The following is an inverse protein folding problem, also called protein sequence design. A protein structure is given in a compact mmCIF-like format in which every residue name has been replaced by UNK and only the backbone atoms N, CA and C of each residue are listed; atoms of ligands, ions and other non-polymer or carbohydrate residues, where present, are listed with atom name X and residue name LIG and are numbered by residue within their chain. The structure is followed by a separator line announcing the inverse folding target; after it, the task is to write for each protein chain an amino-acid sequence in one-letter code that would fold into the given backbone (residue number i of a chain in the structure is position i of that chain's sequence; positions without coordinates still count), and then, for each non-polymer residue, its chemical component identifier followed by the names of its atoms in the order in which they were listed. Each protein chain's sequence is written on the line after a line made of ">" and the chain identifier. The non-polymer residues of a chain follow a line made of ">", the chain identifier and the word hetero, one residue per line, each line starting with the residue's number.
data_IF_080736684276
#
_entry.id   IF_080736684276
#
_cell.length_a   1.000
_cell.length_b   1.000
_cell.length_c   1.000
_cell.angle_alpha   90.00
_cell.angle_beta   90.00
_cell.angle_gamma   90.00
#
_symmetry.space_group_name_H-M   'P 1'
#
loop_
_entity.id
_entity.type
_entity.pdbx_description
1 polymer ?
#
# COMPACT_ATOMS: atom_id res chain seq x y z
N UNK A 1 40.82 -3.85 8.22
CA UNK A 1 39.71 -4.09 8.87
C UNK A 1 38.57 -5.18 8.18
N UNK A 2 38.03 -5.98 8.82
CA UNK A 2 37.26 -6.97 7.86
C UNK A 2 35.74 -6.33 8.48
N UNK A 3 34.65 -5.76 7.78
CA UNK A 3 33.57 -6.01 7.91
C UNK A 3 32.74 -6.84 7.23
N UNK A 4 32.00 -7.15 7.82
CA UNK A 4 31.07 -8.92 7.67
C UNK A 4 29.85 -8.05 7.31
N UNK A 5 29.19 -8.57 6.07
CA UNK A 5 27.85 -8.30 5.75
C UNK A 5 27.29 -9.25 6.46
N UNK A 6 26.14 -9.13 7.18
CA UNK A 6 25.04 -9.93 7.81
C UNK A 6 23.85 -9.96 6.64
N UNK A 7 23.95 -11.24 6.23
CA UNK A 7 22.84 -11.16 5.48
C UNK A 7 21.63 -11.44 6.22
N UNK A 8 20.68 -10.45 6.00
CA UNK A 8 19.28 -10.70 7.17
C UNK A 8 18.43 -11.60 6.19
N UNK A 9 18.55 -12.72 6.95
CA UNK A 9 17.49 -13.55 6.78
C UNK A 9 16.11 -13.60 6.63
N UNK A 10 15.32 -13.13 5.68
CA UNK A 10 13.91 -12.96 5.54
C UNK A 10 13.14 -14.72 6.36
N UNK A 11 13.01 -14.43 7.82
CA UNK A 11 12.29 -15.12 8.39
C UNK A 11 10.80 -15.55 7.91
N UNK A 12 10.25 -16.68 7.09
CA UNK A 12 9.34 -17.37 6.24
C UNK A 12 8.17 -16.86 7.06
N UNK A 13 7.56 -15.99 7.07
CA UNK A 13 6.37 -15.22 7.60
C UNK A 13 5.44 -16.15 8.36
N UNK A 14 5.01 -16.43 9.36
CA UNK A 14 3.96 -17.25 9.95
C UNK A 14 2.79 -16.95 9.30
N UNK A 15 1.81 -17.29 8.95
CA UNK A 15 0.42 -17.17 7.91
C UNK A 15 0.09 -16.07 9.32
N UNK A 16 0.51 -14.75 9.15
CA UNK A 16 -0.53 -13.68 9.51
C UNK A 16 -1.92 -13.69 9.58
N UNK A 17 -2.66 -13.82 10.48
CA UNK A 17 -4.08 -14.20 10.44
C UNK A 17 -5.00 -12.84 10.14
N UNK A 18 -6.19 -12.76 9.06
CA UNK A 18 -5.94 -11.46 8.53
C UNK A 18 -7.67 -11.07 8.94
N UNK A 19 -8.13 -12.33 9.53
CA UNK A 19 -9.75 -12.06 9.92
C UNK A 19 -9.27 -12.10 11.67
N UNK A 20 -10.15 -11.39 12.10
CA UNK A 20 -10.31 -11.07 13.54
C UNK A 20 -10.90 -12.53 13.68
N UNK A 21 -9.67 -12.95 15.09
CA UNK A 21 -9.69 -14.27 15.48
C UNK A 21 -10.95 -14.75 16.55
N UNK A 22 -11.81 -13.94 17.15
CA UNK A 22 -13.12 -14.33 18.07
C UNK A 22 -14.54 -15.04 17.27
N UNK A 23 -14.45 -14.34 15.59
CA UNK A 23 -15.33 -14.30 14.71
C UNK A 23 -15.12 -16.35 14.18
N UNK A 24 -13.87 -16.36 13.80
CA UNK A 24 -12.90 -17.28 13.16
C UNK A 24 -13.54 -18.45 14.39
N UNK A 25 -12.93 -18.28 15.31
CA UNK A 25 -13.43 -18.92 16.85
C UNK A 25 -14.78 -19.46 16.81
N UNK A 26 -15.42 -18.77 16.33
CA UNK A 26 -17.30 -18.85 16.38
C UNK A 26 -17.93 -19.41 15.82
N UNK A 27 -17.74 -19.89 14.31
CA UNK A 27 -17.89 -20.42 13.64
C UNK A 27 -17.02 -21.67 13.00
N UNK A 28 -15.61 -21.89 13.80
CA UNK A 28 -15.17 -22.69 13.84
C UNK A 28 -16.00 -23.94 15.15
N UNK A 29 -16.00 -22.88 15.85
CA UNK A 29 -17.11 -24.01 17.60
C UNK A 29 -18.33 -24.68 16.56
N UNK A 30 -18.87 -23.60 16.11
CA UNK A 30 -19.97 -24.21 15.53
C UNK A 30 -20.18 -25.72 14.67
N UNK A 31 -18.56 -25.65 13.62
CA UNK A 31 -17.94 -26.79 12.92
C UNK A 31 -17.43 -28.08 13.78
N UNK A 32 -17.24 -27.63 15.09
CA UNK A 32 -16.93 -28.35 16.08
C UNK A 32 -17.56 -28.92 16.86
N UNK A 33 -18.80 -28.28 17.09
CA UNK A 33 -20.17 -28.93 18.18
C UNK A 33 -20.24 -29.85 16.87
N UNK A 34 -21.15 -29.50 15.36
CA UNK A 34 -21.51 -30.59 15.14
C UNK A 34 -20.88 -31.82 14.35
N UNK A 35 -19.60 -31.33 14.30
CA UNK A 35 -18.77 -32.80 14.27
C UNK A 35 -18.93 -33.59 15.31
N UNK A 36 -18.31 -32.57 16.16
CA UNK A 36 -18.86 -33.53 17.90
C UNK A 36 -19.73 -34.42 17.11
N UNK A 37 -21.56 -33.96 17.21
CA UNK A 37 -22.20 -34.84 17.26
C UNK A 37 -22.89 -35.73 16.19
N UNK A 38 -22.28 -35.71 15.32
CA UNK A 38 -21.97 -36.39 13.73
C UNK A 38 -21.03 -37.43 14.35
N UNK A 39 -20.22 -37.46 15.34
CA UNK A 39 -18.73 -38.41 15.33
C UNK A 39 -19.27 -39.43 16.26
N UNK A 40 -20.73 -38.54 17.36
CA UNK A 40 -21.12 -39.49 18.42
C UNK A 40 -22.01 -40.76 17.57
N UNK A 41 -23.04 -39.97 16.94
CA UNK A 41 -23.81 -41.25 15.83
C UNK A 41 -23.11 -41.84 15.00
N UNK A 42 -21.92 -41.66 14.89
CA UNK A 42 -20.94 -42.40 14.14
C UNK A 42 -19.86 -43.21 14.79
N UNK A 43 -19.26 -42.91 16.41
CA UNK A 43 -18.90 -43.89 17.78
C UNK A 43 -19.65 -44.91 17.89
N UNK A 44 -20.64 -44.68 17.88
CA UNK A 44 -21.90 -45.52 18.08
C UNK A 44 -22.46 -46.35 17.22
N UNK A 45 -21.48 -46.50 15.75
CA UNK A 45 -21.79 -47.22 14.62
C UNK A 45 -19.90 -47.48 14.69
N UNK A 46 -18.77 -47.43 14.95
CA UNK A 46 -17.47 -47.53 14.58
C UNK A 46 -16.39 -47.85 15.70
N UNK A 47 -17.15 -48.00 16.89
CA UNK A 47 -16.45 -49.17 17.45
C UNK A 47 -16.15 -50.64 16.89
N UNK A 48 -15.85 -50.74 15.64
CA UNK A 48 -16.27 -51.86 14.92
C UNK A 48 -15.22 -51.73 13.94
N UNK A 49 -14.20 -51.41 13.73
CA UNK A 49 -13.36 -50.89 12.71
C UNK A 49 -11.64 -50.74 13.04
N UNK A 50 -10.80 -50.56 12.11
CA UNK A 50 -9.54 -50.44 12.55
C UNK A 50 -8.22 -50.23 11.53
N UNK A 51 -6.83 -50.25 11.18
CA UNK A 51 -6.14 -49.46 11.93
C UNK A 51 -5.05 -49.43 10.88
N UNK A 52 -3.64 -48.16 11.47
CA UNK A 52 -2.48 -47.78 10.99
C UNK A 52 -1.61 -47.95 9.74
N UNK A 53 -1.20 -46.47 9.43
CA UNK A 53 0.72 -46.88 8.90
C UNK A 53 1.08 -45.82 8.80
N UNK A 54 2.31 -45.86 7.80
CA UNK A 54 3.20 -44.68 7.91
C UNK A 54 4.55 -44.38 6.88
N UNK A 55 5.52 -42.98 6.43
CA UNK A 55 6.99 -42.93 6.15
C UNK A 55 7.08 -42.09 4.93
N UNK A 56 8.66 -42.02 4.25
CA UNK A 56 9.19 -40.61 4.84
C UNK A 56 10.46 -40.26 3.35
N UNK A 57 11.07 -39.37 3.50
CA UNK A 57 12.24 -38.95 2.69
C UNK A 57 12.97 -37.57 2.09
N UNK A 58 14.30 -37.57 1.16
CA UNK A 58 15.09 -36.72 0.68
C UNK A 58 15.66 -34.94 0.97
N UNK A 59 16.08 -33.29 0.48
CA UNK A 59 17.49 -33.27 -0.87
C UNK A 59 17.67 -32.08 -0.65
N UNK A 60 18.48 -31.50 -1.18
CA UNK A 60 20.00 -31.08 -2.10
C UNK A 60 19.82 -29.35 -2.82
N UNK A 61 21.04 -28.49 -3.51
CA UNK A 61 22.55 -28.62 -3.76
C UNK A 61 22.57 -26.85 -4.34
N UNK A 62 23.53 -26.13 -5.03
CA UNK A 62 24.93 -25.99 -5.51
C UNK A 62 25.16 -24.71 -6.35
N UNK A 63 26.09 -23.64 -6.85
CA UNK A 63 27.62 -23.43 -6.63
C UNK A 63 27.83 -21.72 -7.54
N UNK A 64 28.68 -20.90 -8.05
CA UNK A 64 30.30 -21.08 -8.27
C UNK A 64 30.89 -19.65 -9.17
N UNK A 65 32.10 -19.28 -9.91
CA UNK A 65 32.51 -18.68 -10.85
C UNK A 65 33.57 -17.05 -10.40
N UNK A 66 34.12 -16.01 -11.09
CA UNK A 66 35.60 -15.30 -11.33
C UNK A 66 35.67 -14.29 -12.23
N UNK A 67 35.90 -12.72 -12.27
CA UNK A 67 36.46 -11.56 -13.32
C UNK A 67 37.76 -10.46 -13.13
N UNK A 68 37.65 -9.20 -13.76
CA UNK A 68 38.69 -8.12 -14.54
C UNK A 68 38.46 -6.78 -14.72
N UNK A 69 39.59 -5.95 -15.26
CA UNK A 69 39.49 -4.24 -15.46
C UNK A 69 40.92 -3.75 -16.16
N UNK A 70 41.22 -2.33 -16.76
CA UNK A 70 41.17 -0.89 -16.69
C UNK A 70 41.92 -0.21 -17.44
N UNK A 71 42.62 1.10 -18.03
CA UNK A 71 42.70 2.67 -17.33
C UNK A 71 43.19 3.43 -18.62
N UNK A 72 43.85 5.27 -18.92
CA UNK A 72 44.07 6.20 -18.50
C UNK A 72 43.68 8.10 -19.47
N UNK A 73 44.64 9.04 -19.15
CA UNK A 73 44.71 10.37 -19.73
C UNK A 73 46.03 11.49 -20.31
N UNK A 74 45.99 12.91 -20.51
CA UNK A 74 47.03 13.89 -21.29
C UNK A 74 46.55 15.58 -20.55
N UNK A 75 47.38 16.26 -21.46
CA UNK A 75 48.33 18.11 -21.09
C UNK A 75 47.63 19.01 -22.23
N UNK A 76 47.93 20.51 -22.54
CA UNK A 76 48.86 21.82 -22.06
C UNK A 76 49.12 22.79 -23.08
N UNK A 77 49.00 24.50 -23.34
CA UNK A 77 49.65 25.50 -22.81
C UNK A 77 49.83 26.52 -23.74
N UNK A 78 50.33 28.29 -24.08
CA UNK A 78 50.63 29.56 -23.70
C UNK A 78 50.19 30.50 -24.55
N UNK A 79 51.14 31.79 -24.54
CA UNK A 79 51.63 33.15 -24.32
C UNK A 79 51.37 33.98 -25.09
N UNK A 80 52.01 35.92 -25.25
CA UNK A 80 52.43 37.11 -24.97
C UNK A 80 52.38 39.01 -25.90
N UNK A 81 52.71 40.00 -25.86
CA UNK A 81 53.24 41.41 -25.22
C UNK A 81 53.20 42.64 -26.48
N UNK A 82 53.38 44.06 -26.41
CA UNK A 82 54.05 44.98 -25.55
C UNK A 82 53.96 46.54 -25.99
N UNK A 83 54.58 48.14 -26.12
CA UNK A 83 54.10 48.90 -26.43
C UNK A 83 55.24 50.71 -26.11
N UNK A 84 54.96 51.82 -26.42
CA UNK A 84 55.69 53.28 -26.19
C UNK A 84 54.93 54.80 -25.97
N UNK A 85 55.40 56.04 -25.60
CA UNK A 85 55.48 57.66 -25.45
C UNK A 85 56.52 58.53 -25.13
N UNK A 86 55.71 60.04 -25.15
CA UNK A 86 56.33 61.41 -25.03
C UNK A 86 55.31 62.79 -24.49
N UNK A 87 56.37 63.86 -24.78
CA UNK A 87 55.57 65.22 -24.11
C UNK A 87 56.47 66.41 -24.37
N UNK A 88 55.51 68.07 -23.58
CA UNK A 88 56.03 69.22 -23.89
C UNK A 88 54.94 70.26 -23.02
N UNK A 89 55.40 71.69 -22.94
CA UNK A 89 55.22 72.78 -21.82
C UNK A 89 54.34 73.54 -21.70
N UNK A 90 53.55 74.57 -22.58
CA UNK A 90 52.45 74.99 -22.91
C UNK A 90 51.62 73.72 -23.45
N UNK A 91 50.48 73.32 -22.94
CA UNK A 91 48.78 72.61 -23.79
C UNK A 91 49.60 72.73 -25.05
N UNK A 92 49.77 72.48 -26.09
CA UNK A 92 49.77 72.23 -27.48
C UNK A 92 48.46 72.21 -27.64
N UNK A 93 47.67 73.16 -29.11
CA UNK A 93 46.60 72.14 -29.59
C UNK A 93 46.24 70.98 -29.59
N UNK A 94 47.20 70.00 -29.67
CA UNK A 94 47.48 68.56 -29.55
C UNK A 94 47.49 67.93 -28.28
N UNK A 95 47.83 68.88 -26.94
CA UNK A 95 47.22 68.57 -25.77
C UNK A 95 45.53 68.83 -25.66
N UNK A 96 44.96 69.73 -25.98
CA UNK A 96 43.42 69.52 -26.27
C UNK A 96 42.56 68.12 -26.89
N UNK A 97 43.39 68.25 -28.04
CA UNK A 97 42.87 66.96 -28.77
C UNK A 97 43.32 65.61 -28.16
N UNK A 98 44.58 65.60 -27.68
CA UNK A 98 44.98 64.46 -27.05
C UNK A 98 44.19 64.77 -25.47
N UNK A 99 44.03 65.58 -24.77
CA UNK A 99 43.00 65.16 -23.43
C UNK A 99 41.77 65.21 -23.80
N UNK A 100 40.98 65.55 -24.98
CA UNK A 100 39.93 65.29 -26.04
C UNK A 100 39.80 63.54 -26.05
N UNK A 101 40.79 63.09 -26.78
CA UNK A 101 40.84 61.67 -27.10
C UNK A 101 41.52 60.73 -25.99
N UNK A 102 42.16 60.89 -24.96
CA UNK A 102 42.53 60.26 -23.68
C UNK A 102 40.83 60.40 -22.99
N UNK A 103 40.36 61.06 -23.18
CA UNK A 103 38.57 61.23 -22.48
C UNK A 103 37.66 60.51 -23.22
N UNK A 104 37.52 60.89 -24.25
CA UNK A 104 36.88 60.00 -25.26
C UNK A 104 37.53 58.55 -25.27
N UNK A 105 38.58 58.21 -25.21
CA UNK A 105 39.11 56.51 -24.87
C UNK A 105 38.63 55.96 -23.57
N UNK A 106 38.94 56.83 -22.52
CA UNK A 106 38.39 56.37 -20.76
C UNK A 106 36.95 56.37 -21.22
N UNK A 107 36.31 56.91 -21.58
CA UNK A 107 34.36 57.36 -21.56
C UNK A 107 34.42 55.69 -22.62
N UNK A 108 34.67 55.36 -23.80
CA UNK A 108 35.09 54.43 -24.18
C UNK A 108 35.27 52.86 -23.73
N UNK A 109 36.03 53.32 -22.72
CA UNK A 109 36.67 51.32 -21.95
C UNK A 109 35.79 51.44 -20.97
N UNK A 110 35.12 52.35 -20.28
CA UNK A 110 34.18 52.76 -19.55
C UNK A 110 32.93 51.89 -20.01
N UNK A 111 32.57 52.63 -20.74
CA UNK A 111 31.65 51.95 -21.90
C UNK A 111 31.31 50.75 -22.39
N UNK A 112 32.48 50.14 -22.58
CA UNK A 112 32.96 49.15 -22.91
C UNK A 112 32.63 48.05 -21.55
N UNK A 113 33.70 47.99 -20.52
CA UNK A 113 33.09 47.62 -19.15
C UNK A 113 31.61 47.20 -18.95
N UNK A 114 31.34 48.90 -18.89
CA UNK A 114 29.89 48.40 -18.68
C UNK A 114 28.41 48.26 -19.47
N UNK A 115 29.18 47.35 -20.46
CA UNK A 115 28.32 46.64 -21.66
C UNK A 115 28.58 45.10 -21.34
N UNK A 116 29.81 44.74 -20.90
CA UNK A 116 30.22 43.61 -20.09
C UNK A 116 29.48 43.21 -19.22
N UNK A 117 29.21 44.58 -17.99
CA UNK A 117 28.48 44.09 -16.59
C UNK A 117 26.95 43.98 -16.64
N UNK A 118 26.73 44.71 -17.58
CA UNK A 118 25.10 45.43 -18.64
C UNK A 118 24.76 43.62 -18.83
N UNK A 119 25.53 43.31 -20.09
CA UNK A 119 25.35 41.82 -20.79
C UNK A 119 25.81 40.72 -20.04
N UNK A 120 26.42 40.80 -18.50
CA UNK A 120 26.11 39.68 -17.69
C UNK A 120 25.06 39.48 -16.57
N UNK A 121 24.61 40.71 -16.20
CA UNK A 121 23.13 40.97 -15.59
C UNK A 121 22.14 40.03 -16.30
N UNK A 122 22.43 40.62 -17.51
CA UNK A 122 21.42 40.03 -18.70
C UNK A 122 21.21 38.66 -18.74
N UNK A 123 22.51 38.30 -19.05
CA UNK A 123 22.49 36.75 -19.01
C UNK A 123 22.43 35.96 -17.69
N UNK A 124 22.41 36.03 -16.59
CA UNK A 124 22.37 35.89 -15.04
C UNK A 124 20.55 36.26 -15.49
N UNK A 125 20.14 36.87 -15.56
CA UNK A 125 18.76 37.27 -15.07
C UNK A 125 17.61 36.05 -15.77
N UNK A 126 18.64 35.62 -17.54
CA UNK A 126 18.26 34.88 -18.30
C UNK A 126 18.29 33.44 -17.58
N UNK A 127 19.33 32.96 -17.16
CA UNK A 127 19.49 31.93 -16.28
C UNK A 127 18.43 31.53 -15.01
N UNK A 128 17.82 32.51 -14.49
CA UNK A 128 16.91 32.73 -13.65
C UNK A 128 15.74 32.21 -13.62
N UNK A 129 15.61 32.99 -14.99
CA UNK A 129 14.18 32.87 -15.64
C UNK A 129 13.95 31.47 -15.91
N UNK A 130 14.95 30.83 -16.47
CA UNK A 130 15.27 29.46 -16.90
C UNK A 130 15.77 28.20 -16.13
N UNK A 131 15.31 28.66 -14.82
CA UNK A 131 15.55 28.00 -13.33
C UNK A 131 14.19 27.86 -12.70
N UNK A 132 13.08 29.15 -12.94
CA UNK A 132 11.82 29.40 -12.49
C UNK A 132 11.30 28.45 -13.13
N UNK A 133 11.47 28.27 -14.48
CA UNK A 133 10.54 27.58 -15.32
C UNK A 133 10.50 26.05 -15.08
N UNK A 134 11.78 25.48 -15.52
CA UNK A 134 11.98 24.32 -14.65
C UNK A 134 11.59 24.01 -13.39
N UNK A 135 11.39 24.79 -12.17
CA UNK A 135 11.06 24.22 -10.91
C UNK A 135 9.30 24.32 -11.38
N UNK A 136 8.67 25.53 -11.93
CA UNK A 136 6.91 25.58 -12.20
C UNK A 136 6.69 24.06 -13.06
N UNK A 137 7.73 23.43 -13.95
CA UNK A 137 7.17 22.09 -14.44
C UNK A 137 7.27 21.11 -13.40
N UNK A 138 8.05 21.40 -12.63
CA UNK A 138 8.18 19.80 -11.07
C UNK A 138 7.21 20.41 -10.56
N UNK A 139 6.74 21.94 -10.50
CA UNK A 139 5.74 21.76 -8.81
C UNK A 139 4.29 21.17 -10.11
N UNK A 140 3.71 21.36 -11.59
CA UNK A 140 2.73 20.77 -12.00
C UNK A 140 2.71 19.35 -11.72
N UNK A 141 4.17 18.73 -11.98
CA UNK A 141 4.29 17.07 -11.73
C UNK A 141 3.62 16.64 -10.07
N UNK A 142 4.27 17.84 -9.02
CA UNK A 142 3.85 17.53 -7.68
C UNK A 142 2.40 17.60 -7.46
N UNK A 143 1.80 18.62 -7.53
CA UNK A 143 0.40 18.86 -8.22
C UNK A 143 -0.23 17.72 -8.52
N UNK A 144 0.20 17.23 -10.02
CA UNK A 144 -0.32 16.07 -10.12
C UNK A 144 -0.59 14.67 -9.63
N UNK A 145 0.56 14.79 -8.57
CA UNK A 145 0.84 13.50 -7.75
C UNK A 145 0.32 14.16 -6.37
N UNK A 146 -0.10 14.97 -6.33
CA UNK A 146 -0.79 15.67 -4.64
C UNK A 146 -2.56 15.15 -5.34
N UNK A 147 -3.07 15.37 -6.47
CA UNK A 147 -3.97 14.92 -7.18
C UNK A 147 -4.16 13.03 -6.85
N UNK A 148 -3.81 12.29 -7.37
CA UNK A 148 -3.77 11.14 -7.10
C UNK A 148 -3.43 10.72 -5.47
N UNK A 149 -3.02 11.67 -4.82
CA UNK A 149 -2.84 11.25 -3.53
C UNK A 149 -4.09 11.46 -2.56
N UNK A 150 -5.16 12.44 -3.13
CA UNK A 150 -6.30 12.79 -2.66
C UNK A 150 -6.99 11.60 -3.27
N UNK A 151 -7.26 11.35 -4.61
CA UNK A 151 -7.93 10.05 -5.04
C UNK A 151 -8.05 9.10 -4.30
N UNK A 152 -6.29 8.67 -4.13
CA UNK A 152 -6.00 7.36 -3.40
C UNK A 152 -6.79 7.61 -1.82
N UNK A 153 -6.93 8.52 -1.27
CA UNK A 153 -7.25 8.79 0.39
C UNK A 153 -8.81 8.47 0.19
N UNK A 154 -9.41 8.94 -0.46
CA UNK A 154 -11.14 8.56 -1.31
C UNK A 154 -11.54 7.18 -1.21
N UNK A 155 -10.39 6.57 -1.93
CA UNK A 155 -10.53 5.35 -2.34
C UNK A 155 -10.14 4.56 -1.78
N UNK A 156 -9.43 4.97 -0.39
CA UNK A 156 -9.38 4.21 0.86
C UNK A 156 -10.54 4.14 1.82
N UNK A 157 -11.46 5.52 1.91
CA UNK A 157 -12.54 5.72 2.88
C UNK A 157 -13.40 4.89 2.16
N UNK A 158 -13.65 5.17 0.67
CA UNK A 158 -14.38 4.03 0.40
C UNK A 158 -14.61 2.51 0.77
N UNK A 159 -13.39 2.20 0.41
CA UNK A 159 -12.89 1.25 0.89
C UNK A 159 -13.54 0.49 2.04
N UNK A 160 -13.18 1.32 3.55
CA UNK A 160 -13.12 1.22 5.06
C UNK A 160 -14.76 1.38 4.82
N UNK A 161 -15.54 2.23 4.52
CA UNK A 161 -17.27 2.42 4.37
C UNK A 161 -17.64 1.45 4.00
N UNK A 162 -17.03 0.80 2.81
CA UNK A 162 -17.42 -0.47 2.17
C UNK A 162 -17.84 -1.73 2.53
N UNK A 163 -16.73 -1.60 3.68
CA UNK A 163 -16.59 -2.59 4.99
C UNK A 163 -17.53 -2.43 5.79
N UNK A 164 -18.43 -1.86 6.13
CA UNK A 164 -19.42 -1.82 7.59
C UNK A 164 -20.58 -2.23 6.67
N UNK A 165 -20.81 -2.57 5.41
CA UNK A 165 -21.74 -3.27 4.91
C UNK A 165 -22.25 -4.96 5.31
N UNK A 166 -20.75 -5.69 5.92
CA UNK A 166 -20.58 -6.47 6.26
C UNK A 166 -21.81 -7.22 7.32
N UNK A 167 -22.73 -8.56 7.03
CA UNK A 167 -23.88 -8.42 7.84
C UNK A 167 -23.58 -8.99 8.94
N UNK A 168 -24.44 -8.77 10.30
CA UNK A 168 -24.06 -9.34 12.02
C UNK A 168 -23.01 -8.65 12.41
N UNK A 169 -23.37 -8.76 13.26
CA UNK A 169 -22.46 -7.39 14.55
C UNK A 169 -21.07 -8.45 14.39
N UNK A 170 -21.23 -9.98 14.51
CA UNK A 170 -20.17 -10.86 14.63
C UNK A 170 -19.10 -10.26 13.24
N UNK A 171 -19.24 -10.19 12.33
CA UNK A 171 -18.56 -10.03 11.26
C UNK A 171 -17.80 -8.27 11.14
N UNK A 172 -18.61 -7.64 11.97
CA UNK A 172 -18.04 -6.07 11.57
C UNK A 172 -16.91 -5.56 13.18
N UNK A 173 -16.74 -6.95 13.31
CA UNK A 173 -15.54 -6.93 14.15
C UNK A 173 -14.21 -6.63 13.30
N UNK A 174 -13.36 -5.50 13.64
CA UNK A 174 -12.25 -5.08 13.16
C UNK A 174 -11.26 -6.29 13.03
N UNK A 175 -11.05 -6.26 11.78
CA UNK A 175 -9.41 -7.12 11.48
C UNK A 175 -8.41 -6.63 10.80
N UNK A 176 -7.48 -7.58 10.59
CA UNK A 176 -6.15 -7.60 10.15
C UNK A 176 -6.11 -6.46 8.60
N UNK A 177 -7.64 -6.75 7.89
CA UNK A 177 -7.52 -5.93 6.52
C UNK A 177 -8.17 -4.37 6.93
N UNK A 178 -8.68 -4.33 7.97
CA UNK A 178 -9.63 -2.92 8.59
C UNK A 178 -8.21 -2.51 9.46
N UNK A 179 -6.76 -2.92 9.47
CA UNK A 179 -6.09 -2.73 10.61
C UNK A 179 -4.42 -2.20 9.24
N UNK A 180 -4.70 -3.00 7.86
CA UNK A 180 -4.24 -2.57 6.61
C UNK A 180 -5.03 -1.13 6.17
N UNK A 181 -5.96 -1.28 5.98
CA UNK A 181 -6.54 0.20 5.61
C UNK A 181 -6.53 1.35 6.06
N UNK A 182 -6.55 1.45 7.92
CA UNK A 182 -5.91 2.11 8.57
C UNK A 182 -4.77 2.62 8.18
N UNK A 183 -3.33 1.54 7.89
CA UNK A 183 -2.08 1.95 8.07
C UNK A 183 -1.87 2.34 6.64
N UNK A 184 -2.67 2.02 5.76
CA UNK A 184 -2.59 3.11 4.11
C UNK A 184 -3.22 4.12 4.52
N UNK A 185 -4.46 4.30 5.33
CA UNK A 185 -4.51 6.09 5.08
C UNK A 185 -3.65 6.94 6.59
N UNK A 186 -3.21 6.72 6.85
CA UNK A 186 -2.31 7.19 7.71
C UNK A 186 -0.64 7.29 6.83
N UNK A 187 -0.21 6.29 6.19
CA UNK A 187 0.75 6.63 4.96
C UNK A 187 0.23 7.92 3.63
N UNK A 188 -1.21 7.44 3.48
CA UNK A 188 -1.22 8.03 2.10
C UNK A 188 -0.82 9.75 3.14
N UNK A 189 -2.02 9.79 4.12
CA UNK A 189 -1.93 11.47 4.56
C UNK A 189 -0.83 11.91 5.22
N UNK A 190 0.33 11.31 5.46
CA UNK A 190 1.88 11.53 6.16
C UNK A 190 2.51 11.91 4.88
N UNK A 191 2.42 11.10 3.62
CA UNK A 191 3.13 11.41 2.14
C UNK A 191 2.12 12.77 1.89
N UNK A 192 0.77 12.81 2.15
CA UNK A 192 0.12 14.22 1.10
C UNK A 192 0.51 15.25 1.87
N UNK A 193 0.97 15.50 3.34
CA UNK A 193 1.50 16.45 4.20
C UNK A 193 2.91 16.82 4.00
N UNK A 194 3.77 15.84 3.57
CA UNK A 194 5.35 16.16 3.45
C UNK A 194 5.17 16.61 1.58
N UNK A 195 4.39 16.39 0.70
CA UNK A 195 3.60 16.81 -0.14
C UNK A 195 3.65 18.12 -0.59
N UNK A 196 2.58 18.64 0.27
CA UNK A 196 1.91 19.87 0.62
C UNK A 196 2.56 20.86 1.28
N UNK A 197 3.81 20.65 1.85
CA UNK A 197 5.01 21.51 2.29
C UNK A 197 5.57 21.85 1.28
N UNK A 198 6.05 20.55 0.92
CA UNK A 198 7.55 21.08 -0.97
C UNK A 198 6.57 22.00 -1.10
N UNK A 199 5.64 21.58 -1.92
CA UNK A 199 4.48 22.71 -2.90
C UNK A 199 4.77 24.22 -2.11
N UNK A 200 4.71 24.27 -1.11
CA UNK A 200 4.38 25.61 -0.43
C UNK A 200 5.67 25.87 -0.42
N UNK A 201 7.12 25.11 -0.26
CA UNK A 201 8.51 25.26 -0.48
C UNK A 201 8.66 26.04 -1.75
N UNK A 202 8.03 24.91 -2.88
CA UNK A 202 8.44 25.74 -3.97
C UNK A 202 7.92 27.27 -4.66
N UNK A 203 6.58 27.14 -3.76
CA UNK A 203 5.95 28.51 -4.00
C UNK A 203 7.28 29.70 -3.72
N UNK A 204 7.72 29.69 -2.63
CA UNK A 204 8.17 30.98 -1.55
C UNK A 204 9.37 30.73 -2.63
N UNK A 205 9.82 29.76 -3.22
CA UNK A 205 11.05 29.67 -4.38
C UNK A 205 11.01 30.44 -5.54
N UNK A 206 9.99 30.14 -6.14
CA UNK A 206 9.78 30.54 -7.48
C UNK A 206 9.56 32.34 -6.84
N UNK A 207 8.62 32.86 -5.81
CA UNK A 207 8.61 34.30 -5.63
C UNK A 207 9.98 34.88 -5.54
N UNK A 208 11.13 33.68 -4.85
CA UNK A 208 12.48 34.39 -4.56
C UNK A 208 12.93 34.66 -5.76
N UNK A 209 12.74 33.61 -6.69
CA UNK A 209 13.31 33.74 -8.29
C UNK A 209 12.95 34.86 -9.17
N UNK A 210 11.28 35.00 -9.04
CA UNK A 210 11.00 36.55 -9.80
C UNK A 210 11.64 37.51 -9.49
N UNK A 211 12.13 37.88 -8.08
CA UNK A 211 12.55 38.94 -7.30
C UNK A 211 13.92 39.00 -7.93
N UNK A 212 14.83 38.06 -7.57
CA UNK A 212 16.51 37.78 -8.20
C UNK A 212 16.04 38.13 -9.67
N UNK A 213 15.32 37.95 -10.56
CA UNK A 213 14.73 38.52 -11.93
C UNK A 213 14.82 39.76 -12.14
N UNK A 214 13.91 40.40 -11.52
CA UNK A 214 13.49 41.81 -11.45
C UNK A 214 14.66 42.23 -10.88
N UNK A 215 15.77 42.07 -10.20
CA UNK A 215 16.69 42.76 -9.33
C UNK A 215 17.58 42.79 -10.64
N UNK A 216 18.03 41.88 -10.76
CA UNK A 216 18.92 41.84 -11.73
C UNK A 216 18.80 42.67 -13.12
N UNK A 217 17.88 42.77 -13.53
CA UNK A 217 17.15 43.40 -14.75
C UNK A 217 17.08 45.02 -14.39
N UNK A 218 16.48 45.18 -13.50
CA UNK A 218 16.90 46.80 -12.73
C UNK A 218 17.84 47.03 -13.31
N UNK A 219 19.18 46.37 -12.12
CA UNK A 219 20.56 46.73 -12.17
C UNK A 219 21.20 46.97 -13.84
N UNK A 220 20.27 45.98 -14.44
CA UNK A 220 21.15 45.95 -16.10
C UNK A 220 20.66 47.01 -16.46
N UNK A 221 19.21 47.69 -16.63
CA UNK A 221 18.71 48.64 -16.97
C UNK A 221 19.50 50.06 -16.59
N UNK A 222 19.56 50.50 -15.30
CA UNK A 222 21.04 51.59 -14.37
C UNK A 222 21.85 51.65 -15.84
N UNK A 223 22.68 50.12 -15.95
CA UNK A 223 23.64 50.00 -16.67
C UNK A 223 23.58 50.73 -17.88
N UNK A 224 22.70 50.15 -18.68
CA UNK A 224 21.83 50.55 -20.09
C UNK A 224 21.85 52.13 -20.31
N UNK A 225 21.38 52.63 -19.56
CA UNK A 225 21.21 54.33 -19.14
C UNK A 225 22.88 54.95 -19.44
N UNK A 226 23.50 54.58 -18.94
CA UNK A 226 25.35 55.07 -19.26
C UNK A 226 25.55 54.86 -20.23
N UNK A 227 25.05 53.63 -20.78
CA UNK A 227 25.43 53.67 -22.28
C UNK A 227 24.97 54.02 -23.98
N UNK A 228 23.79 55.05 -23.55
CA UNK A 228 22.60 55.79 -24.34
C UNK A 228 23.03 57.13 -24.42
N UNK A 229 23.99 57.34 -23.40
CA UNK A 229 24.41 58.84 -23.33
C UNK A 229 25.12 59.21 -24.22
N UNK A 230 26.14 58.21 -25.03
CA UNK A 230 26.85 58.67 -26.30
C UNK A 230 26.72 58.35 -27.34
N UNK A 231 27.13 58.82 -28.94
CA UNK A 231 26.64 58.19 -29.85
C UNK A 231 27.52 57.25 -30.08
N UNK A 232 27.04 56.36 -30.94
CA UNK A 232 27.66 54.73 -31.54
C UNK A 232 28.95 55.48 -32.26
N UNK A 233 28.84 56.41 -32.35
CA UNK A 233 29.57 57.05 -33.70
C UNK A 233 30.85 57.66 -33.30
N UNK A 234 32.21 55.86 -33.46
CA UNK A 234 33.83 56.11 -33.18
C UNK A 234 34.27 54.98 -33.62
N UNK A 235 34.87 55.22 -34.82
CA UNK A 235 35.81 54.38 -35.62
C UNK A 235 36.30 53.33 -35.17
N UNK A 236 36.87 51.82 -35.42
CA UNK A 236 37.52 50.87 -34.47
C UNK A 236 38.46 51.29 -34.78
N UNK A 237 39.36 52.30 -33.93
CA UNK A 237 41.14 52.45 -34.11
C UNK A 237 41.60 50.82 -33.82
N UNK A 238 42.71 50.31 -34.46
CA UNK A 238 42.87 48.60 -34.27
C UNK A 238 44.18 48.58 -32.73
N UNK A 239 43.59 49.03 -31.13
CA UNK A 239 44.23 48.54 -30.45
C UNK A 239 43.49 47.58 -29.74
N UNK A 240 43.38 46.41 -29.21
CA UNK A 240 43.25 44.98 -28.42
C UNK A 240 43.73 45.37 -27.10
N UNK A 241 44.11 46.25 -26.66
CA UNK A 241 44.32 45.73 -25.15
C UNK A 241 43.42 45.41 -24.69
N UNK A 242 44.07 43.89 -23.78
CA UNK A 242 42.97 42.87 -23.31
C UNK A 242 43.07 43.97 -21.78
N UNK A 243 42.31 44.44 -21.34
CA UNK A 243 41.62 44.73 -20.20
C UNK A 243 40.99 44.08 -19.91
N UNK A 244 41.40 43.18 -18.25
CA UNK A 244 41.04 42.52 -17.47
C UNK A 244 39.80 42.57 -17.83
N UNK A 245 38.46 41.61 -17.34
CA UNK A 245 36.93 41.39 -17.51
C UNK A 245 36.39 42.20 -16.28
N UNK A 246 35.82 43.11 -16.34
CA UNK A 246 35.21 44.23 -15.10
C UNK A 246 34.81 43.54 -14.00
N UNK A 247 34.48 41.97 -14.39
CA UNK A 247 33.75 41.50 -13.37
C UNK A 247 34.80 41.11 -12.03
N UNK A 248 36.24 40.84 -12.61
CA UNK A 248 37.49 40.81 -12.01
C UNK A 248 37.44 41.68 -10.84
N UNK A 249 37.46 43.06 -11.28
CA UNK A 249 37.75 44.09 -10.48
C UNK A 249 36.85 44.24 -9.34
N UNK A 250 37.31 45.27 -8.17
CA UNK A 250 36.86 45.50 -6.90
C UNK A 250 35.65 46.03 -7.22
N UNK A 251 34.34 46.55 -6.65
CA UNK A 251 33.28 47.31 -6.72
C UNK A 251 33.72 48.69 -6.56
N UNK A 252 33.20 49.52 -7.10
CA UNK A 252 33.51 51.09 -7.14
C UNK A 252 32.14 51.53 -7.26
N UNK A 253 31.48 52.57 -6.55
CA UNK A 253 30.06 52.96 -6.14
C UNK A 253 30.26 54.28 -7.56
N UNK A 254 31.51 54.54 -8.24
CA UNK A 254 31.04 55.18 -9.59
C UNK A 254 31.98 54.77 -10.93
N UNK A 255 32.47 53.16 -10.46
CA UNK A 255 32.79 52.40 -11.96
C UNK A 255 32.00 51.54 -12.65
N UNK A 256 32.55 50.58 -13.39
CA UNK A 256 31.71 49.78 -14.60
C UNK A 256 30.70 49.08 -13.71
N UNK A 257 31.19 48.76 -12.62
CA UNK A 257 30.83 47.19 -11.46
C UNK A 257 30.89 48.05 -10.44
N UNK A 258 29.30 48.43 -9.91
CA UNK A 258 28.93 49.15 -8.82
C UNK A 258 28.92 47.65 -7.26
N UNK A 259 28.97 48.33 -6.06
CA UNK A 259 28.44 47.27 -5.11
C UNK A 259 26.91 46.40 -5.50
N UNK A 260 25.96 47.32 -5.77
CA UNK A 260 24.33 46.72 -6.02
C UNK A 260 24.81 45.71 -7.62
N UNK A 261 25.71 46.35 -7.98
CA UNK A 261 25.58 45.04 -9.22
C UNK A 261 26.20 43.59 -8.92
N UNK A 262 27.13 43.64 -7.45
CA UNK A 262 27.81 42.52 -6.84
C UNK A 262 26.71 41.83 -6.06
N UNK A 263 26.35 42.63 -5.34
CA UNK A 263 24.93 42.12 -4.16
C UNK A 263 24.11 41.37 -4.80
N UNK A 264 23.56 41.78 -5.81
CA UNK A 264 22.32 41.20 -6.87
C UNK A 264 22.76 40.00 -7.43
N UNK A 265 24.05 40.06 -7.89
CA UNK A 265 24.45 38.71 -8.50
C UNK A 265 25.04 37.65 -7.64
N UNK A 266 25.33 37.83 -6.62
CA UNK A 266 25.63 37.22 -5.10
C UNK A 266 24.62 36.79 -4.54
N UNK A 267 23.56 37.46 -4.64
CA UNK A 267 21.81 36.62 -4.31
C UNK A 267 21.26 36.37 -4.75
N UNK A 268 21.65 36.27 -6.16
CA UNK A 268 20.75 35.51 -7.71
C UNK A 268 21.54 34.08 -7.31
N UNK A 269 23.09 33.88 -7.78
CA UNK A 269 23.52 32.90 -7.19
C UNK A 269 23.30 31.75 -6.27
N UNK A 270 23.22 32.54 -5.16
CA UNK A 270 21.98 31.89 -3.78
C UNK A 270 20.73 31.22 -3.84
N UNK A 271 20.43 32.05 -4.97
CA UNK A 271 18.71 31.58 -4.99
C UNK A 271 18.76 30.84 -6.18
N UNK A 272 19.81 31.04 -7.03
CA UNK A 272 19.76 29.75 -8.03
C UNK A 272 20.00 28.15 -7.76
N UNK A 273 20.81 28.77 -6.99
CA UNK A 273 21.53 27.07 -5.86
C UNK A 273 20.34 26.74 -5.27
N UNK A 274 19.73 27.33 -4.26
CA UNK A 274 18.53 27.27 -2.91
C UNK A 274 17.59 26.57 -4.22
N UNK A 275 17.50 26.76 -6.03
CA UNK A 275 16.46 26.26 -6.56
C UNK A 275 16.93 25.02 -6.89
N UNK A 276 17.93 24.83 -7.55
CA UNK A 276 18.23 23.33 -7.84
C UNK A 276 18.09 22.28 -6.61
N UNK A 277 18.28 22.66 -5.64
CA UNK A 277 18.50 21.94 -4.17
C UNK A 277 17.06 21.32 -4.20
N UNK A 278 16.44 22.39 -4.13
CA UNK A 278 14.88 21.80 -4.03
C UNK A 278 14.58 21.55 -5.18
N UNK A 279 14.42 21.33 -6.35
CA UNK A 279 14.26 20.53 -7.49
C UNK A 279 14.74 18.82 -7.46
N UNK A 280 15.88 18.60 -6.53
CA UNK A 280 16.49 17.94 -6.79
C UNK A 280 15.70 16.78 -5.65
N UNK A 281 15.67 17.50 -4.12
CA UNK A 281 14.65 17.05 -3.24
C UNK A 281 13.56 16.63 -3.72
N UNK A 282 12.83 17.16 -4.58
CA UNK A 282 11.30 17.22 -5.00
C UNK A 282 11.18 15.87 -5.76
N UNK A 283 12.61 15.82 -6.76
CA UNK A 283 12.49 14.62 -7.20
C UNK A 283 12.08 13.38 -6.32
N UNK A 284 13.31 13.12 -5.24
CA UNK A 284 13.37 12.54 -4.69
C UNK A 284 12.11 11.90 -3.73
N UNK A 285 11.48 13.18 -3.05
CA UNK A 285 10.29 12.94 -2.83
C UNK A 285 9.41 12.31 -3.26
N UNK A 286 9.18 12.58 -4.44
CA UNK A 286 8.07 12.22 -5.18
C UNK A 286 8.33 10.49 -5.85
N UNK A 287 9.58 10.19 -6.01
CA UNK A 287 10.00 9.22 -6.26
C UNK A 287 9.61 8.43 -4.96
N UNK A 288 9.92 8.25 -3.76
CA UNK A 288 10.12 7.97 -2.41
C UNK A 288 8.19 7.45 -2.08
N UNK A 289 7.42 8.79 -2.37
CA UNK A 289 6.29 8.93 -2.74
C UNK A 289 5.47 7.85 -3.06
N UNK A 290 5.59 8.27 -4.72
CA UNK A 290 5.27 6.72 -5.60
C UNK A 290 5.57 5.57 -5.38
N UNK A 291 6.89 5.18 -4.86
CA UNK A 291 6.88 3.71 -4.24
C UNK A 291 6.27 3.16 -2.93
N UNK A 292 5.97 4.48 -1.78
CA UNK A 292 5.36 4.16 -0.97
C UNK A 292 3.85 4.17 -0.89
N UNK A 293 3.60 4.75 -2.12
CA UNK A 293 1.49 4.37 -2.39
C UNK A 293 1.78 3.60 -3.01
N UNK A 294 2.43 2.98 -3.75
CA UNK A 294 2.30 1.40 -4.68
C UNK A 294 2.32 0.39 -3.74
N UNK A 295 3.87 0.29 -3.06
CA UNK A 295 3.63 -0.38 -1.61
C UNK A 295 2.38 -0.72 -0.88
N UNK A 296 1.99 0.49 -0.07
CA UNK A 296 0.72 0.77 0.96
C UNK A 296 -0.59 0.01 -0.25
N UNK A 297 -0.57 -0.08 -1.34
CA UNK A 297 -1.94 0.11 -2.20
C UNK A 297 -1.85 -1.40 -2.56
N UNK A 298 -1.03 -2.21 -2.84
CA UNK A 298 -0.35 -3.85 -3.09
C UNK A 298 -0.86 -4.67 -1.35
N UNK A 299 -0.30 -4.10 -0.54
CA UNK A 299 -0.13 -4.42 0.83
C UNK A 299 -1.89 -4.73 1.32
N UNK A 300 -2.58 -3.67 1.18
CA UNK A 300 -3.91 -3.77 1.45
C UNK A 300 -4.63 -4.61 0.49
N UNK A 301 -4.38 -4.39 -0.83
CA UNK A 301 -5.19 -5.66 -1.87
C UNK A 301 -4.57 -6.99 -1.84
N UNK A 302 -3.62 -7.62 -0.83
CA UNK A 302 -3.36 -9.10 -0.86
C UNK A 302 -4.12 -9.26 0.28
N UNK A 303 -3.95 -8.53 1.75
CA UNK A 303 -5.14 -8.57 2.60
C UNK A 303 -5.98 -8.55 2.33
N UNK A 304 -6.75 -7.70 1.31
CA UNK A 304 -8.45 -8.11 1.65
C UNK A 304 -8.55 -9.53 0.23
N UNK A 305 -7.67 -9.71 -0.17
CA UNK A 305 -7.95 -10.74 -1.07
C UNK A 305 -7.40 -11.97 -0.04
N UNK A 306 -6.14 -12.34 0.72
CA UNK A 306 -6.28 -13.27 1.84
C UNK A 306 -7.39 -13.37 2.52
N UNK A 307 -8.08 -12.16 2.83
CA UNK A 307 -8.84 -11.91 3.75
C UNK A 307 -10.40 -12.71 3.44
N UNK A 308 -10.83 -13.05 1.71
CA UNK A 308 -11.84 -13.08 1.19
C UNK A 308 -11.28 -14.87 1.11
N UNK A 309 -9.94 -15.13 0.68
CA UNK A 309 -10.04 -16.84 0.73
C UNK A 309 -9.83 -17.61 2.12
N UNK A 310 -9.42 -16.51 3.03
CA UNK A 310 -9.80 -17.41 4.43
C UNK A 310 -11.69 -17.74 4.91
N UNK A 311 -12.44 -16.62 4.24
CA UNK A 311 -14.33 -16.46 4.46
C UNK A 311 -14.37 -17.64 3.34
N UNK A 312 -14.18 -17.72 2.22
CA UNK A 312 -14.29 -18.45 1.44
C UNK A 312 -14.00 -20.44 1.77
N UNK A 313 -12.78 -20.45 2.19
CA UNK A 313 -12.39 -21.63 2.94
C UNK A 313 -13.72 -22.27 4.03
N UNK A 314 -13.81 -21.28 5.55
CA UNK A 314 -14.58 -21.39 6.09
C UNK A 314 -16.12 -21.71 6.04
N UNK A 315 -16.16 -21.03 4.42
CA UNK A 315 -17.94 -21.06 4.22
C UNK A 315 -17.74 -22.66 2.97
N UNK A 316 -16.62 -22.88 2.66
CA UNK A 316 -16.35 -24.50 2.03
C UNK A 316 -16.73 -25.14 3.59
N UNK A 317 -15.90 -25.02 4.45
CA UNK A 317 -16.06 -26.32 6.01
C UNK A 317 -17.41 -26.29 6.70
N UNK A 318 -17.85 -25.07 6.51
CA UNK A 318 -19.44 -25.08 7.14
C UNK A 318 -19.89 -25.79 5.96
N UNK A 319 -20.05 -25.58 4.99
CA UNK A 319 -21.37 -26.26 4.03
C UNK A 319 -20.76 -27.73 4.16
N UNK A 320 -19.70 -28.07 3.74
CA UNK A 320 -19.22 -29.74 4.05
C UNK A 320 -20.08 -30.41 5.63
N UNK A 321 -19.64 -29.42 6.21
CA UNK A 321 -20.35 -29.84 7.84
C UNK A 321 -22.14 -29.84 8.05
N UNK A 322 -22.64 -29.14 7.12
CA UNK A 322 -24.13 -28.96 7.06
C UNK A 322 -24.59 -30.33 6.39
N UNK A 323 -23.47 -30.59 5.45
CA UNK A 323 -24.07 -31.80 4.75
C UNK A 323 -23.22 -33.12 5.27
N UNK A 324 -22.61 -33.13 6.19
CA UNK A 324 -22.94 -34.43 6.87
C UNK A 324 -23.80 -34.23 8.27
N UNK A 325 -23.78 -33.40 8.85
CA UNK A 325 -25.20 -33.18 9.68
C UNK A 325 -26.48 -33.76 9.26
N UNK A 326 -26.46 -32.95 7.92
CA UNK A 326 -27.86 -33.90 7.18
C UNK A 326 -28.00 -35.34 7.13
N UNK A 327 -26.75 -35.92 6.85
CA UNK A 327 -26.38 -37.02 6.29
C UNK A 327 -26.45 -38.03 7.82
N UNK A 328 -25.97 -37.20 8.98
CA UNK A 328 -26.14 -38.15 10.39
C UNK A 328 -27.71 -37.82 10.68
N UNK A 329 -28.64 -36.96 10.66
CA UNK A 329 -29.95 -36.80 11.24
C UNK A 329 -30.91 -38.03 9.95
N UNK A 330 -30.47 -38.39 8.79
CA UNK A 330 -30.96 -39.49 7.51
C UNK A 330 -30.57 -40.61 8.17
N UNK A 331 -29.60 -40.88 8.50
CA UNK A 331 -29.47 -42.33 9.10
C UNK A 331 -29.95 -42.00 10.69
N UNK A 332 -29.92 -41.15 11.56
CA UNK A 332 -30.78 -41.33 13.24
C UNK A 332 -32.14 -41.71 12.88
N UNK A 333 -32.51 -40.67 11.78
CA UNK A 333 -34.41 -41.44 11.52
C UNK A 333 -34.58 -42.48 11.79
N UNK A 334 -33.49 -43.07 10.70
CA UNK A 334 -33.43 -44.50 9.60
C UNK A 334 -33.57 -45.66 11.03
N UNK A 335 -32.73 -45.57 11.82
CA UNK A 335 -32.01 -46.44 12.81
C UNK A 335 -33.30 -46.10 14.34
N UNK A 336 -34.31 -44.86 13.95
CA UNK A 336 -35.51 -44.48 14.87
C UNK A 336 -36.50 -45.24 14.39
N UNK A 337 -36.75 -45.41 13.49
CA UNK A 337 -37.54 -46.30 12.57
C UNK A 337 -37.56 -47.75 12.68
N UNK A 338 -36.87 -48.37 12.52
CA UNK A 338 -36.29 -49.39 12.68
C UNK A 338 -36.35 -49.79 14.28
N UNK A 339 -35.94 -49.32 15.53
CA UNK A 339 -36.85 -49.13 16.97
C UNK A 339 -37.80 -49.00 16.88
N UNK A 340 -38.62 -47.49 16.41
CA UNK A 340 -39.95 -47.44 16.88
C UNK A 340 -40.78 -48.51 16.14
N UNK A 341 -40.54 -49.56 15.00
CA UNK A 341 -40.79 -50.20 14.55
C UNK A 341 -40.87 -51.91 15.26
N UNK A 342 -39.48 -51.73 16.05
CA UNK A 342 -39.35 -52.72 17.08
C UNK A 342 -40.35 -53.01 18.09
N UNK A 343 -40.04 -51.79 18.97
CA UNK A 343 -40.89 -51.27 20.15
C UNK A 343 -42.58 -51.36 19.74
N UNK A 344 -43.16 -51.22 18.83
CA UNK A 344 -44.22 -51.24 18.14
C UNK A 344 -44.72 -53.16 18.21
N UNK A 345 -43.97 -53.78 17.83
CA UNK A 345 -43.73 -55.34 18.02
C UNK A 345 -43.80 -55.98 19.11
N UNK A 346 -43.12 -55.10 19.85
CA UNK A 346 -42.61 -55.70 21.63
C UNK A 346 -43.45 -55.21 22.40
N UNK A 347 -44.12 -54.26 22.14
CA UNK A 347 -45.70 -53.70 23.28
C UNK A 347 -46.39 -54.70 22.78
N UNK A 348 -47.10 -55.24 21.90
CA UNK A 348 -48.20 -55.95 21.02
C UNK A 348 -49.42 -55.56 21.02
N UNK A 349 -50.62 -56.30 21.22
CA UNK A 349 -51.70 -55.90 21.02
C UNK A 349 -52.07 -55.02 22.06
N UNK A 350 -52.59 -53.44 21.96
CA UNK A 350 -52.83 -52.51 23.10
C UNK A 350 -54.05 -52.44 23.94
N UNK A 351 -54.95 -53.36 22.71
CA UNK A 351 -56.26 -53.78 23.48
C UNK A 351 -56.84 -54.96 23.41
N UNK A 352 -58.01 -55.06 24.40
CA UNK A 352 -57.96 -57.07 24.35
C UNK A 352 -58.79 -57.20 23.52
N UNK A 353 -59.47 -55.72 22.73
CA UNK A 353 -59.94 -55.89 21.38
C UNK A 353 -59.40 -56.63 20.02
N UNK A 354 -58.23 -56.31 20.22
CA UNK A 354 -56.64 -56.87 19.09
C UNK A 354 -56.14 -58.00 19.12
N UNK A 355 -56.73 -59.00 19.92
CA UNK A 355 -56.60 -60.01 20.31
C UNK A 355 -57.55 -61.17 19.54
N UNK A 356 -57.42 -61.92 18.75
CA UNK A 356 -57.88 -63.05 18.41
C UNK A 356 -58.96 -63.96 19.45
N UNK A 357 -59.86 -64.32 19.56
CA UNK A 357 -60.42 -65.13 20.27
C UNK A 357 -59.43 -66.67 20.40
N UNK A 358 -58.94 -66.98 20.01
CA UNK A 358 -57.84 -67.89 20.00
C UNK A 358 -56.40 -67.32 20.73
N UNK A 359 -56.22 -66.50 20.86
CA UNK A 359 -55.15 -65.81 21.91
C UNK A 359 -55.19 -65.04 23.13
N UNK A 360 -56.98 -64.48 23.45
CA UNK A 360 -56.93 -64.21 24.65
C UNK A 360 -57.04 -65.07 26.14
N UNK A 361 -56.33 -64.74 26.75
CA UNK A 361 -55.78 -65.69 28.10
C UNK A 361 -57.14 -66.67 28.84
N UNK A 362 -58.47 -65.81 28.61
CA UNK A 362 -59.52 -66.02 29.47
C UNK A 362 -60.25 -67.40 29.31
N UNK A 363 -59.33 -68.48 28.79
CA UNK A 363 -59.68 -69.68 28.13
C UNK A 363 -59.84 -70.89 29.45
N UNK A 364 -60.41 -71.47 29.72
CA UNK A 364 -60.23 -73.00 30.65
C UNK A 364 -59.33 -73.59 30.54
N UNK A 365 -58.35 -73.86 29.23
CA UNK A 365 -57.61 -74.30 28.99
C UNK A 365 -56.39 -73.92 29.45
N UNK A 366 -56.57 -72.04 29.44
CA UNK A 366 -55.03 -71.78 29.78
C UNK A 366 -55.21 -71.61 31.28
N UNK A 367 -55.89 -71.75 31.55
CA UNK A 367 -56.65 -71.70 33.25
C UNK A 367 -55.84 -72.89 33.67
N UNK A 368 -55.69 -73.97 33.15
CA UNK A 368 -55.16 -75.49 33.98
C UNK A 368 -53.10 -75.29 33.25
N UNK A 369 -52.71 -74.32 32.72
CA UNK A 369 -51.77 -73.63 32.48
C UNK A 369 -50.88 -72.76 33.73
N UNK A 370 -51.78 -71.77 33.89
CA UNK A 370 -51.51 -70.82 34.83
C UNK A 370 -51.37 -71.25 36.27
N UNK A 371 -51.83 -73.04 36.33
CA UNK A 371 -51.14 -73.54 37.52
C UNK A 371 -50.55 -74.05 38.21
N UNK A 372 -49.26 -73.26 36.78
CA UNK A 372 -47.52 -73.47 36.88
C UNK A 372 -47.35 -72.11 37.10
N UNK A 373 -46.10 -71.95 37.14
CA UNK A 373 -44.97 -70.02 37.47
C UNK A 373 -45.12 -69.66 36.29
N UNK A 374 -45.84 -69.83 35.39
CA UNK A 374 -45.24 -68.87 33.88
C UNK A 374 -44.63 -67.85 34.14
N UNK A 375 -45.72 -66.84 35.13
CA UNK A 375 -45.19 -65.41 36.08
C UNK A 375 -43.60 -65.63 36.01
N UNK A 376 -43.09 -66.38 35.90
CA UNK A 376 -41.29 -66.37 36.32
C UNK A 376 -40.57 -67.03 35.23
N UNK A 377 -40.66 -66.72 33.93
CA UNK A 377 -40.10 -67.08 33.28
C UNK A 377 -39.25 -66.19 32.90
N UNK A 378 -37.74 -66.77 32.85
CA UNK A 378 -36.52 -65.54 32.59
C UNK A 378 -36.60 -64.99 31.12
N UNK A 379 -37.26 -65.69 29.79
CA UNK A 379 -37.69 -64.76 29.04
C UNK A 379 -38.61 -63.73 28.95
N UNK A 380 -39.24 -63.89 29.79
CA UNK A 380 -40.90 -62.16 30.50
C UNK A 380 -39.41 -60.88 30.98
N UNK A 381 -38.28 -61.37 31.62
CA UNK A 381 -37.69 -60.35 32.38
C UNK A 381 -36.53 -60.30 31.23
N UNK A 382 -35.87 -60.84 30.10
CA UNK A 382 -35.31 -60.55 29.36
C UNK A 382 -35.95 -59.61 27.60
N UNK A 383 -37.28 -59.74 28.11
CA UNK A 383 -38.16 -59.05 27.20
C UNK A 383 -38.54 -57.65 27.40
N UNK A 384 -38.26 -57.95 29.06
CA UNK A 384 -39.33 -56.38 29.47
C UNK A 384 -37.92 -55.50 29.83
N UNK A 385 -36.47 -56.36 30.07
CA UNK A 385 -35.31 -55.55 30.14
C UNK A 385 -34.59 -55.06 28.53
N UNK A 386 -35.15 -55.54 27.31
CA UNK A 386 -34.80 -55.52 25.90
C UNK A 386 -35.91 -54.32 25.59
N UNK A 387 -36.77 -54.30 26.19
CA UNK A 387 -37.82 -53.07 26.13
C UNK A 387 -37.35 -51.76 26.19
N UNK A 388 -37.33 -51.93 27.58
CA UNK A 388 -36.76 -50.76 28.35
C UNK A 388 -35.17 -50.27 27.66
N UNK A 389 -34.40 -51.08 27.22
CA UNK A 389 -32.88 -50.62 26.28
C UNK A 389 -33.80 -50.01 25.33
N UNK A 390 -34.64 -50.94 24.12
CA UNK A 390 -35.01 -49.90 23.48
C UNK A 390 -36.11 -48.55 23.08
N UNK A 391 -36.71 -48.38 24.50
CA UNK A 391 -37.05 -47.26 24.79
C UNK A 391 -35.95 -46.09 25.26
N UNK A 392 -35.12 -46.73 25.68
CA UNK A 392 -33.75 -45.26 26.00
C UNK A 392 -33.44 -45.04 24.77
N UNK A 393 -32.94 -45.95 24.12
CA UNK A 393 -32.52 -45.98 22.65
C UNK A 393 -33.28 -44.47 21.99
N UNK A 394 -34.85 -44.93 21.58
CA UNK A 394 -35.62 -44.28 21.00
C UNK A 394 -35.43 -42.77 21.95
N UNK A 395 -35.60 -42.66 23.02
CA UNK A 395 -35.45 -41.14 24.02
C UNK A 395 -34.13 -40.44 23.75
N UNK A 396 -33.12 -41.29 23.75
CA UNK A 396 -31.58 -40.81 23.29
C UNK A 396 -31.69 -40.83 21.31
N UNK A 397 -32.40 -41.39 20.44
CA UNK A 397 -31.92 -41.05 19.28
C UNK A 397 -32.79 -40.11 19.11
N UNK A 398 -34.09 -39.36 19.39
CA UNK A 398 -34.86 -38.93 19.28
C UNK A 398 -34.20 -37.49 19.66
N UNK A 399 -33.29 -36.94 20.59
CA UNK A 399 -33.04 -35.77 21.15
C UNK A 399 -31.83 -35.73 20.27
N UNK A 400 -30.81 -36.57 20.17
CA UNK A 400 -29.99 -36.76 19.12
C UNK A 400 -30.08 -36.24 17.62
N UNK A 401 -31.23 -36.27 17.20
CA UNK A 401 -32.11 -35.90 16.45
C UNK A 401 -31.89 -34.43 16.18
N UNK A 402 -32.81 -34.00 17.59
CA UNK A 402 -32.97 -32.68 17.69
C UNK A 402 -31.27 -31.65 17.95
N UNK A 403 -30.76 -32.14 18.62
CA UNK A 403 -29.36 -31.68 18.68
C UNK A 403 -28.68 -31.49 17.33
N UNK A 404 -28.65 -32.67 16.57
CA UNK A 404 -28.33 -32.31 15.23
C UNK A 404 -28.73 -31.27 14.59
N UNK A 405 -30.62 -31.17 14.57
CA UNK A 405 -30.94 -30.26 13.50
C UNK A 405 -30.95 -28.48 14.16
N UNK A 406 -30.62 -28.57 15.27
CA UNK A 406 -29.64 -27.31 15.56
C UNK A 406 -28.78 -26.87 15.24
N UNK A 407 -27.71 -27.90 15.39
CA UNK A 407 -26.26 -27.68 14.92
C UNK A 407 -26.45 -27.21 13.15
N UNK A 408 -27.16 -27.93 12.52
CA UNK A 408 -27.70 -28.07 10.78
C UNK A 408 -28.23 -26.42 10.62
N UNK A 409 -28.94 -25.69 11.36
CA UNK A 409 -29.26 -24.48 11.51
C UNK A 409 -28.07 -23.65 11.55
N UNK A 410 -27.96 -23.82 12.69
CA UNK A 410 -26.67 -22.83 13.05
C UNK A 410 -25.95 -22.73 11.86
N UNK A 411 -25.18 -23.83 11.36
CA UNK A 411 -24.28 -23.85 10.35
C UNK A 411 -25.05 -23.31 8.71
N UNK A 412 -26.04 -23.80 8.66
CA UNK A 412 -26.60 -22.62 7.71
C UNK A 412 -26.87 -20.97 7.48
N UNK A 413 -27.22 -20.78 8.39
CA UNK A 413 -27.13 -19.33 9.30
C UNK A 413 -25.60 -18.91 8.81
N UNK A 414 -24.54 -19.37 9.92
CA UNK A 414 -22.99 -19.08 9.41
C UNK A 414 -22.62 -19.43 7.54
N UNK A 415 -23.36 -19.98 7.32
CA UNK A 415 -22.74 -19.64 5.35
C UNK A 415 -22.83 -18.94 5.21
N UNK A 416 -24.10 -18.48 5.31
CA UNK A 416 -25.30 -17.27 4.50
C UNK A 416 -24.10 -15.97 5.09
N UNK A 417 -23.76 -16.14 6.30
CA UNK A 417 -23.01 -14.65 7.19
C UNK A 417 -21.62 -14.63 6.16
N UNK A 418 -21.25 -15.72 6.22
CA UNK A 418 -19.40 -15.80 5.74
C UNK A 418 -19.78 -15.90 3.72
N UNK A 419 -20.74 -15.79 3.52
CA UNK A 419 -21.05 -15.69 1.77
C UNK A 419 -21.27 -14.39 1.46
N UNK A 420 -22.00 -13.57 2.33
CA UNK A 420 -22.69 -12.23 2.34
C UNK A 420 -21.09 -11.34 2.44
N UNK A 421 -20.14 -11.97 3.48
CA UNK A 421 -19.40 -11.41 3.95
C UNK A 421 -17.97 -11.51 2.79
N UNK A 422 -17.92 -12.25 2.21
CA UNK A 422 -17.15 -12.47 1.17
C UNK A 422 -17.79 -12.08 -0.08
N UNK A 423 -18.92 -11.44 -0.30
CA UNK A 423 -19.36 -10.84 -1.67
C UNK A 423 -19.25 -8.91 -1.00
N UNK A 424 -19.21 -8.70 0.22
CA UNK A 424 -18.87 -7.28 0.76
C UNK A 424 -17.01 -7.38 0.05
N UNK A 425 -16.16 -7.92 0.53
CA UNK A 425 -14.80 -7.54 0.37
C UNK A 425 -14.04 -7.61 -0.90
N UNK A 426 -15.12 -8.43 -1.51
CA UNK A 426 -14.71 -8.75 -3.10
C UNK A 426 -15.59 -7.18 -3.89
N UNK A 427 -16.35 -6.88 -3.35
CA UNK A 427 -16.86 -5.50 -4.06
C UNK A 427 -15.96 -4.47 -3.61
N UNK A 428 -15.31 -4.42 -2.34
CA UNK A 428 -13.81 -3.62 -2.33
C UNK A 428 -13.39 -3.99 -3.08
N UNK A 429 -12.54 -5.07 -3.55
CA UNK A 429 -11.61 -5.61 -4.27
C UNK A 429 -11.80 -5.02 -5.40
N UNK A 430 -12.79 -5.45 -5.94
CA UNK A 430 -13.24 -4.76 -7.39
C UNK A 430 -13.48 -2.94 -7.61
N UNK A 431 -14.32 -2.63 -6.61
CA UNK A 431 -14.12 -1.04 -6.26
C UNK A 431 -12.27 -0.61 -6.22
N UNK A 432 -11.47 -0.93 -5.59
CA UNK A 432 -10.04 -0.52 -5.26
C UNK A 432 -9.18 -1.12 -6.69
N UNK A 433 -9.61 -1.86 -7.88
CA UNK A 433 -9.25 -2.45 -8.72
C UNK A 433 -9.59 -1.05 -9.72
N UNK A 434 -10.50 -0.76 -10.02
CA UNK A 434 -11.10 0.10 -10.44
C UNK A 434 -11.10 1.40 -10.43
N UNK A 435 -10.22 1.71 -9.14
CA UNK A 435 -10.47 3.15 -8.87
C UNK A 435 -8.88 4.03 -8.91
N UNK A 436 -8.24 2.66 -8.25
CA UNK A 436 -6.55 2.64 -8.23
C UNK A 436 -5.78 2.14 -9.60
N UNK A 437 -5.88 3.09 -10.69
CA UNK A 437 -4.97 2.79 -11.66
C UNK A 437 -3.21 2.68 -11.20
N UNK A 438 -2.95 1.88 -11.86
CA UNK A 438 -1.67 1.82 -11.32
C UNK A 438 -0.83 3.10 -12.22
N UNK A 439 -0.25 3.87 -11.16
CA UNK A 439 0.47 4.92 -11.43
C UNK A 439 1.82 4.60 -12.42
N UNK A 440 1.78 4.72 -13.69
CA UNK A 440 2.67 4.06 -14.66
C UNK A 440 3.71 4.90 -14.57
N UNK A 441 5.10 4.09 -14.22
CA UNK A 441 5.97 5.00 -13.65
C UNK A 441 7.23 5.16 -15.05
N UNK A 442 6.44 7.00 -16.17
CA UNK A 442 7.18 7.36 -16.69
C UNK A 442 8.24 7.90 -16.22
N UNK A 443 8.70 7.69 -15.13
CA UNK A 443 10.20 8.43 -14.68
C UNK A 443 11.34 7.40 -15.60
N UNK A 444 11.22 7.94 -16.50
CA UNK A 444 12.20 7.54 -17.87
C UNK A 444 12.59 8.96 -18.49
N UNK A 445 14.29 9.25 -18.08
CA UNK A 445 14.53 10.26 -18.71
C UNK A 445 14.20 11.40 -19.08
N UNK A 446 14.07 12.53 -18.94
CA UNK A 446 13.65 13.96 -19.18
C UNK A 446 14.34 14.98 -17.76
#
# INVERSE_FOLDING_TARGET
>A
MKCGAQAVRSAPAAPLTVGAQKWRDESLRSIQRAQRLVLQSHMDALHSAARYRRAPLTSTFTDYESGTLSKIRPKSTGATLHSLGMNGPFPPPALRDQSAEASISMAGEYMRSVREVEGHLRRTAGKVTQEATKLQHQQERLEKLLRSFRKALLVNQQSTDGRTFRPSVKETVKDGADLLLCHEKKGLTELKQKLETMLRDTLTQQQALAQSSRQLLNCAFERSRVIELLPQHGSPSATVHHSPSPLSMKPDPSGPYTPECRDVLEASAAVLHKSQQLRENMKQLMCDAIIKQTTLHHSVNEGLLKKITETTNLQHHLTLSSAATRQAISRQQRQMQCANYSHGRVLGPLSRADLFCRERLDRPVVQVYERHQSSCLPESSLLTQGNAMLKQHLDFAEKAVEDLQVARLQLEDDTCLKQAAAGVDSAVVRLRRRLVLPMCVQVANG
#
